data_IF_525157761706
#
_entry.id   IF_525157761706
#
_cell.length_a   1.000
_cell.length_b   1.000
_cell.length_c   1.000
_cell.angle_alpha   90.00
_cell.angle_beta   90.00
_cell.angle_gamma   90.00
#
_symmetry.space_group_name_H-M   'P 1'
#
loop_
_entity.id
_entity.type
_entity.pdbx_description
1 polymer ?
#
# COMPACT_ATOMS: atom_id res chain seq x y z
N UNK A 1 -30.43 10.96 14.48
CA UNK A 1 -29.59 10.57 15.32
C UNK A 1 -28.81 9.12 14.33
N UNK A 2 -27.34 9.53 14.91
CA UNK A 2 -26.35 8.72 14.51
C UNK A 2 -25.92 7.67 14.80
N UNK A 3 -26.28 6.25 13.81
CA UNK A 3 -25.94 5.07 14.40
C UNK A 3 -24.28 4.97 14.72
N UNK A 4 -24.34 4.93 15.97
CA UNK A 4 -23.36 4.30 16.35
C UNK A 4 -22.80 3.06 16.15
N UNK A 5 -21.81 2.73 15.32
CA UNK A 5 -21.15 1.34 14.20
C UNK A 5 -20.84 0.46 15.85
N UNK A 6 -21.57 -0.59 15.97
CA UNK A 6 -21.63 -1.80 16.85
C UNK A 6 -20.23 -2.13 17.35
N UNK A 7 -19.56 -1.76 16.34
CA UNK A 7 -17.74 -1.59 16.39
C UNK A 7 -17.20 -1.08 16.54
N UNK A 8 -17.33 0.35 17.29
CA UNK A 8 -17.21 0.93 17.95
C UNK A 8 -16.43 0.44 19.24
N UNK A 9 -14.88 0.79 18.91
CA UNK A 9 -14.00 0.22 20.07
C UNK A 9 -13.37 -1.08 19.99
N UNK A 10 -13.67 -1.59 18.88
CA UNK A 10 -13.47 -2.96 18.82
C UNK A 10 -11.97 -3.25 17.64
N UNK A 11 -10.80 -3.67 18.05
CA UNK A 11 -10.06 -3.59 17.40
C UNK A 11 -9.48 -4.83 16.16
N UNK A 12 -10.02 -3.97 15.12
CA UNK A 12 -9.14 -4.63 13.84
C UNK A 12 -7.70 -5.00 13.31
N UNK A 13 -8.00 -5.91 14.36
CA UNK A 13 -6.15 -6.29 14.50
C UNK A 13 -4.99 -6.60 13.36
N UNK A 14 -5.96 -7.19 11.94
CA UNK A 14 -5.65 -7.40 10.89
C UNK A 14 -5.24 -6.04 10.11
N UNK A 15 -6.48 -5.14 10.52
CA UNK A 15 -6.38 -3.68 9.59
C UNK A 15 -5.27 -3.35 10.17
N UNK A 16 -4.62 -3.09 11.26
CA UNK A 16 -3.71 -1.97 12.33
C UNK A 16 -2.35 -2.79 11.75
N UNK A 17 -2.45 -4.26 12.18
CA UNK A 17 -1.31 -4.69 11.58
C UNK A 17 -0.59 -4.61 9.91
N UNK A 18 -1.40 -4.92 9.41
CA UNK A 18 -1.12 -4.54 7.88
C UNK A 18 -0.60 -3.29 8.03
N UNK A 19 -1.56 -2.01 8.25
CA UNK A 19 -1.13 -0.76 8.02
C UNK A 19 0.10 -0.85 8.75
N UNK A 20 0.20 -0.82 9.55
CA UNK A 20 1.68 -0.87 10.22
C UNK A 20 3.17 -1.56 9.54
N UNK A 21 2.83 -2.98 9.02
CA UNK A 21 3.81 -3.03 8.11
C UNK A 21 3.88 -3.02 6.85
N UNK A 22 2.75 -2.65 6.00
CA UNK A 22 3.12 -1.58 4.94
C UNK A 22 3.77 -0.69 4.83
N UNK A 23 3.62 0.34 6.28
CA UNK A 23 4.07 1.59 6.29
C UNK A 23 5.63 1.40 6.70
N UNK A 24 6.23 0.57 7.15
CA UNK A 24 7.44 -0.08 7.80
C UNK A 24 7.89 -0.43 6.70
N UNK A 25 7.56 -1.11 5.95
CA UNK A 25 8.19 -1.53 4.31
C UNK A 25 8.95 -0.44 3.59
N UNK A 26 7.38 0.27 3.25
CA UNK A 26 7.77 1.71 2.39
C UNK A 26 8.79 2.65 2.89
N UNK A 27 8.62 2.68 4.51
CA UNK A 27 10.03 3.46 4.79
C UNK A 27 11.26 2.81 4.72
N UNK A 28 11.33 1.32 5.63
CA UNK A 28 12.52 0.93 4.94
C UNK A 28 13.32 1.00 3.26
N UNK A 29 12.11 0.83 2.63
CA UNK A 29 12.98 0.72 1.07
C UNK A 29 13.35 2.04 0.63
N UNK A 30 12.75 3.23 1.40
CA UNK A 30 12.98 4.42 1.14
C UNK A 30 14.29 4.97 1.64
N UNK A 31 14.50 4.38 2.64
CA UNK A 31 15.96 4.54 3.65
C UNK A 31 16.70 3.84 2.76
N UNK A 32 16.88 3.30 2.26
CA UNK A 32 17.98 1.88 2.02
C UNK A 32 18.28 2.25 0.33
N UNK A 33 17.21 3.39 -0.46
CA UNK A 33 17.57 4.08 -1.71
C UNK A 33 18.79 5.27 -1.23
N UNK A 34 18.24 5.99 -0.26
CA UNK A 34 18.84 7.52 0.41
C UNK A 34 20.15 7.33 0.73
N UNK A 35 20.58 5.90 1.63
CA UNK A 35 21.83 5.60 1.93
C UNK A 35 23.04 5.37 1.02
N UNK A 36 23.11 5.68 -0.01
CA UNK A 36 23.91 5.38 -1.02
C UNK A 36 25.36 6.97 -1.63
N UNK A 37 24.90 7.95 -1.10
CA UNK A 37 25.18 9.10 -0.97
C UNK A 37 25.70 9.89 -0.25
N UNK A 38 26.42 9.45 0.65
CA UNK A 38 27.20 10.54 1.44
C UNK A 38 29.02 10.33 1.46
N UNK A 39 29.40 11.24 0.04
CA UNK A 39 30.78 11.44 -0.07
C UNK A 39 30.99 12.95 0.69
N UNK A 40 31.64 13.88 1.36
CA UNK A 40 32.05 14.71 2.05
C UNK A 40 32.29 15.18 1.40
N UNK A 41 32.37 16.26 0.67
CA UNK A 41 33.35 17.33 -0.24
C UNK A 41 33.21 19.11 0.51
N UNK A 42 33.94 19.01 1.32
CA UNK A 42 34.22 20.56 1.95
C UNK A 42 34.17 21.68 0.81
N UNK A 43 33.62 22.76 0.41
CA UNK A 43 34.24 23.65 0.14
C UNK A 43 33.17 25.04 -0.79
N UNK A 44 32.71 26.07 0.26
CA UNK A 44 33.17 27.11 0.47
C UNK A 44 32.56 28.37 -0.97
N UNK A 45 31.99 29.53 -0.34
CA UNK A 45 31.98 30.72 -0.65
C UNK A 45 31.31 31.28 -2.30
N UNK A 46 30.59 32.28 -1.91
CA UNK A 46 30.09 33.55 -2.79
C UNK A 46 29.44 33.22 -4.15
N UNK A 47 28.55 34.34 -4.75
CA UNK A 47 27.94 35.55 -3.69
C UNK A 47 26.85 35.67 -5.41
N UNK A 48 25.70 37.04 -4.60
CA UNK A 48 25.02 37.60 -5.52
C UNK A 48 23.81 37.74 -6.35
N UNK A 49 22.47 37.89 -7.00
CA UNK A 49 21.88 38.78 -6.18
C UNK A 49 20.21 38.47 -7.08
N UNK A 50 19.28 39.17 -6.16
CA UNK A 50 17.45 38.89 -6.64
C UNK A 50 17.20 39.62 -7.60
N UNK A 51 16.05 40.10 -8.11
CA UNK A 51 14.78 39.69 -7.96
C UNK A 51 13.61 39.20 -9.10
N UNK A 52 12.51 39.08 -8.58
CA UNK A 52 11.23 39.10 -9.64
C UNK A 52 10.01 39.07 -8.46
N UNK A 53 8.95 39.97 -8.68
CA UNK A 53 7.71 40.32 -8.07
C UNK A 53 6.80 38.92 -8.51
N UNK A 54 5.57 38.55 -7.98
CA UNK A 54 4.22 38.32 -8.44
C UNK A 54 2.93 39.11 -8.18
N UNK A 55 2.02 39.42 -9.21
CA UNK A 55 1.31 40.12 -8.96
C UNK A 55 -0.22 38.91 -9.11
N UNK A 56 -1.71 38.95 -8.70
CA UNK A 56 -2.33 38.41 -9.07
C UNK A 56 -2.78 37.17 -9.50
N UNK A 57 -4.22 36.95 -8.29
CA UNK A 57 -5.85 36.65 -9.05
C UNK A 57 -5.56 35.45 -9.21
N UNK A 58 -6.35 34.46 -8.32
CA UNK A 58 -7.39 33.61 -8.53
C UNK A 58 -7.20 32.28 -8.93
N UNK A 59 -8.17 31.76 -8.43
CA UNK A 59 -8.97 29.93 -9.04
C UNK A 59 -8.12 28.95 -8.06
N UNK A 60 -8.71 28.37 -7.04
CA UNK A 60 -8.48 26.85 -6.01
C UNK A 60 -9.03 25.77 -6.97
N UNK A 61 -7.23 25.18 -7.52
CA UNK A 61 -7.47 23.71 -7.84
C UNK A 61 -7.51 22.60 -6.82
N UNK A 62 -8.11 22.17 -6.97
CA UNK A 62 -8.84 20.00 -5.94
C UNK A 62 -7.23 20.13 -5.66
N UNK A 63 -6.51 20.20 -4.28
CA UNK A 63 -5.04 19.89 -3.79
C UNK A 63 -4.74 18.53 -4.35
N UNK A 64 -4.75 17.92 -5.63
CA UNK A 64 -4.32 16.75 -6.02
C UNK A 64 -2.39 17.07 -5.80
N UNK A 65 -2.13 17.12 -3.99
CA UNK A 65 -0.66 16.87 -4.10
C UNK A 65 0.19 15.70 -4.58
N UNK A 66 0.06 15.49 -6.34
CA UNK A 66 0.82 14.40 -6.90
C UNK A 66 2.67 15.11 -6.71
N UNK A 67 3.04 14.73 -5.05
CA UNK A 67 4.04 14.92 -4.58
C UNK A 67 5.18 14.10 -5.56
N UNK A 68 6.23 14.96 -6.85
CA UNK A 68 7.18 14.45 -7.96
C UNK A 68 7.97 13.32 -7.03
N UNK A 69 7.00 12.22 -7.52
CA UNK A 69 8.29 10.67 -7.20
C UNK A 69 9.45 10.73 -8.20
N UNK A 70 10.21 11.24 -6.92
CA UNK A 70 11.98 10.75 -7.26
C UNK A 70 11.79 9.06 -7.23
N UNK A 71 12.55 9.07 -8.44
CA UNK A 71 12.56 7.47 -8.71
C UNK A 71 13.15 6.53 -7.70
N UNK A 72 12.53 5.84 -6.57
CA UNK A 72 12.71 5.60 -5.48
C UNK A 72 11.74 5.66 -4.32
N UNK A 73 10.87 6.64 -4.67
CA UNK A 73 9.90 6.78 -3.02
C UNK A 73 8.68 5.70 -3.57
N UNK A 74 8.81 4.88 -2.19
CA UNK A 74 7.34 4.14 -2.32
C UNK A 74 6.16 4.92 -2.14
N UNK A 75 5.80 4.84 -3.22
CA UNK A 75 4.28 5.80 -3.31
C UNK A 75 3.05 5.10 -3.51
N UNK A 76 1.96 5.50 -2.37
CA UNK A 76 0.45 4.98 -1.96
C UNK A 76 -0.45 6.55 -1.95
N UNK A 77 -1.36 5.84 -2.18
CA UNK A 77 -2.81 6.50 -1.83
C UNK A 77 -4.00 6.20 -0.92
N UNK A 78 -3.59 7.38 -0.33
CA UNK A 78 -5.01 6.82 1.07
C UNK A 78 -6.24 8.01 0.18
N UNK A 79 -7.23 7.14 0.25
CA UNK A 79 -9.07 7.67 0.33
C UNK A 79 -9.28 7.81 1.07
N UNK A 80 -10.52 8.94 1.52
CA UNK A 80 -10.48 9.34 2.46
C UNK A 80 -12.46 9.48 2.09
N UNK A 81 -13.17 9.80 2.73
CA UNK A 81 -14.80 10.11 2.30
C UNK A 81 -15.68 9.78 3.26
N UNK A 82 -16.83 10.24 3.80
CA UNK A 82 -18.13 9.85 4.52
C UNK A 82 -18.71 8.28 3.40
N UNK A 83 -19.64 7.74 4.82
CA UNK A 83 -20.28 6.76 4.13
C UNK A 83 -20.94 6.87 3.34
N UNK A 84 -21.30 5.88 2.02
CA UNK A 84 -21.98 6.30 0.63
C UNK A 84 -21.12 6.99 -0.31
N UNK A 85 -19.96 7.26 -0.54
CA UNK A 85 -19.23 8.35 -1.25
C UNK A 85 -18.65 7.66 -2.33
N UNK A 86 -18.79 5.49 -2.54
CA UNK A 86 -18.49 5.11 -3.42
C UNK A 86 -16.63 4.50 -3.53
N UNK A 87 -16.25 4.48 -2.17
CA UNK A 87 -15.04 3.88 -2.06
C UNK A 87 -14.40 3.17 -2.30
N UNK A 88 -15.36 1.78 -1.88
CA UNK A 88 -15.39 0.67 -2.36
C UNK A 88 -15.70 0.70 -3.75
N UNK A 89 -16.27 0.82 -4.31
CA UNK A 89 -17.03 0.82 -5.76
C UNK A 89 -16.18 1.06 -6.84
N UNK A 90 -15.15 2.13 -6.50
CA UNK A 90 -14.31 2.83 -6.91
C UNK A 90 -12.96 1.63 -7.15
N UNK A 91 -12.44 1.17 -6.04
CA UNK A 91 -11.17 -0.42 -5.38
C UNK A 91 -11.86 -1.29 -6.45
N UNK A 92 -13.40 -1.49 -5.89
CA UNK A 92 -13.87 -2.23 -6.95
C UNK A 92 -13.50 -2.17 -8.54
N UNK A 93 -14.38 -1.28 -9.28
CA UNK A 93 -13.70 -1.03 -10.41
C UNK A 93 -12.65 -0.87 -11.24
N UNK A 94 -11.38 -0.38 -10.01
CA UNK A 94 -9.76 -0.66 -10.44
C UNK A 94 -9.57 -2.59 -10.52
N UNK A 95 -9.97 -2.91 -9.84
CA UNK A 95 -9.65 -4.32 -9.36
C UNK A 95 -10.64 -5.26 -10.36
N UNK A 96 -12.00 -4.93 -10.97
CA UNK A 96 -12.40 -5.63 -11.86
C UNK A 96 -13.31 -5.11 -12.33
N UNK A 97 -12.85 -4.37 -13.34
CA UNK A 97 -13.74 -3.07 -14.21
C UNK A 97 -14.46 -3.64 -15.17
N UNK A 98 -15.92 -3.13 -14.80
CA UNK A 98 -17.44 -3.11 -15.46
C UNK A 98 -17.31 -2.68 -16.67
N UNK A 99 -16.61 -1.56 -16.77
CA UNK A 99 -17.42 -0.07 -17.84
C UNK A 99 -15.25 -0.42 -19.29
N UNK A 100 -15.62 -0.02 -20.39
CA UNK A 100 -15.08 -0.17 -21.08
C UNK A 100 -13.75 0.88 -20.69
N UNK A 101 -14.13 2.37 -20.22
CA UNK A 101 -12.90 2.92 -20.06
C UNK A 101 -12.25 2.38 -18.84
N UNK A 102 -13.18 1.94 -17.67
CA UNK A 102 -11.62 0.64 -16.91
C UNK A 102 -10.98 -0.11 -17.25
N UNK A 103 -11.21 -1.23 -18.23
CA UNK A 103 -11.21 -2.05 -19.07
C UNK A 103 -9.70 -1.24 -19.83
N UNK A 104 -9.61 -0.70 -20.70
CA UNK A 104 -8.61 0.42 -21.69
C UNK A 104 -7.61 0.61 -20.74
N UNK A 105 -8.09 0.98 -19.25
CA UNK A 105 -7.07 1.61 -18.11
C UNK A 105 -5.88 0.48 -18.14
N UNK A 106 -6.46 -0.81 -18.18
CA UNK A 106 -5.20 -2.08 -17.59
C UNK A 106 -4.95 -2.03 -16.27
N UNK A 107 -5.48 -1.30 -15.25
CA UNK A 107 -5.26 -1.28 -13.87
C UNK A 107 -5.11 -2.72 -13.41
N UNK A 108 -6.32 -3.11 -13.55
CA UNK A 108 -6.45 -4.97 -12.94
C UNK A 108 -5.58 -5.51 -13.21
N UNK A 109 -4.92 -5.32 -14.64
CA UNK A 109 -3.78 -6.21 -14.94
C UNK A 109 -2.48 -6.10 -14.35
N UNK A 110 -2.04 -4.52 -13.69
CA UNK A 110 -1.09 -4.91 -12.62
C UNK A 110 -1.27 -4.94 -11.10
N UNK A 111 -2.21 -5.47 -10.96
CA UNK A 111 -2.91 -5.63 -9.79
C UNK A 111 -2.05 -6.58 -9.51
N UNK A 112 -1.47 -7.04 -8.09
CA UNK A 112 -0.83 -8.43 -7.46
C UNK A 112 -1.76 -9.08 -6.70
N UNK A 113 -2.41 -8.17 -5.98
CA UNK A 113 -3.03 -8.51 -4.60
C UNK A 113 -4.36 -7.31 -4.22
N UNK A 114 -5.46 -7.86 -3.78
CA UNK A 114 -6.01 -6.44 -2.93
C UNK A 114 -6.64 -7.85 -1.74
N UNK A 115 -6.91 -7.06 -0.26
CA UNK A 115 -7.85 -7.15 0.73
C UNK A 115 -8.92 -6.57 0.81
N UNK A 116 -10.22 -6.64 0.98
CA UNK A 116 -11.30 -6.09 1.99
C UNK A 116 -11.66 -6.56 3.26
N UNK A 117 -10.74 -5.56 3.91
CA UNK A 117 -11.10 -5.50 5.63
C UNK A 117 -12.52 -5.44 5.72
N UNK A 118 -13.48 -6.67 6.09
CA UNK A 118 -14.88 -6.62 6.79
C UNK A 118 -15.16 -6.60 7.99
N UNK A 119 -15.68 -5.90 8.66
CA UNK A 119 -16.08 -6.10 9.68
C UNK A 119 -16.91 -6.87 10.37
N UNK A 120 -17.76 -7.72 9.31
CA UNK A 120 -18.92 -8.34 10.22
C UNK A 120 -18.20 -10.12 9.61
N UNK A 121 -17.12 -10.12 9.16
CA UNK A 121 -16.25 -11.36 8.25
C UNK A 121 -15.17 -11.49 8.97
N UNK A 122 -14.71 -12.26 9.81
CA UNK A 122 -13.70 -12.71 10.63
C UNK A 122 -12.49 -13.19 9.83
N UNK A 123 -12.75 -13.91 8.81
CA UNK A 123 -11.97 -14.24 8.00
C UNK A 123 -11.08 -13.16 7.39
N UNK A 124 -11.81 -11.84 7.05
CA UNK A 124 -10.88 -11.18 6.55
C UNK A 124 -10.01 -9.91 7.81
N UNK A 125 -10.68 -10.29 9.16
CA UNK A 125 -9.45 -9.92 10.56
C UNK A 125 -8.56 -10.88 10.40
N UNK A 126 -8.66 -11.77 9.95
CA UNK A 126 -7.14 -13.01 10.71
C UNK A 126 -6.07 -12.65 9.95
N UNK A 127 -4.97 -12.00 10.71
CA UNK A 127 -3.76 -11.45 9.95
C UNK A 127 -2.79 -12.80 9.03
N UNK A 128 -3.32 -14.24 9.69
CA UNK A 128 -2.80 -15.17 9.06
C UNK A 128 -3.69 -15.67 7.54
N UNK A 129 -4.65 -15.29 7.81
CA UNK A 129 -5.25 -15.53 6.53
C UNK A 129 -5.15 -14.36 5.65
N UNK A 130 -4.95 -13.15 5.73
CA UNK A 130 -4.77 -11.86 4.87
C UNK A 130 -3.51 -12.05 4.58
N UNK A 131 -2.22 -13.23 5.16
CA UNK A 131 -0.98 -13.91 4.63
C UNK A 131 -0.85 -14.77 3.53
N UNK A 132 -1.59 -15.34 3.89
CA UNK A 132 -1.67 -16.62 2.81
C UNK A 132 -2.62 -16.10 1.79
N UNK A 133 -3.45 -15.17 2.05
CA UNK A 133 -4.45 -14.90 0.63
C UNK A 133 -3.69 -14.03 -0.40
N UNK A 134 -2.60 -13.10 0.47
CA UNK A 134 -1.74 -12.46 -0.40
C UNK A 134 -0.78 -13.25 -1.25
N UNK A 135 -0.24 -14.26 -0.41
CA UNK A 135 0.67 -15.17 -1.63
C UNK A 135 0.00 -15.87 -2.40
N UNK A 136 -1.40 -16.35 -2.17
CA UNK A 136 -2.04 -17.13 -3.36
C UNK A 136 -2.24 -16.18 -4.47
N UNK A 137 -2.52 -14.79 -4.05
CA UNK A 137 -2.67 -13.56 -4.97
C UNK A 137 -1.47 -13.95 -5.90
N UNK A 138 -0.61 -13.19 -5.39
CA UNK A 138 0.96 -13.21 -5.53
C UNK A 138 1.43 -13.96 -7.09
N UNK A 139 1.32 -15.29 -6.31
CA UNK A 139 1.56 -16.58 -7.35
C UNK A 139 0.55 -16.65 -8.47
N UNK A 140 -0.71 -16.64 -7.93
CA UNK A 140 -1.69 -16.46 -9.53
C UNK A 140 -1.40 -15.42 -10.32
N UNK A 141 -1.17 -14.54 -10.01
CA UNK A 141 -0.91 -13.08 -10.93
C UNK A 141 0.35 -13.69 -11.75
N UNK A 142 1.28 -14.12 -11.86
CA UNK A 142 2.10 -15.24 -12.12
C UNK A 142 2.97 -13.19 -12.89
N UNK A 143 3.02 -12.21 -12.31
CA UNK A 143 3.52 -11.10 -12.56
C UNK A 143 5.34 -11.20 -11.83
N UNK A 144 5.37 -12.10 -10.59
CA UNK A 144 6.70 -11.76 -9.88
C UNK A 144 7.51 -12.84 -10.15
N UNK A 145 8.37 -12.74 -10.74
CA UNK A 145 9.55 -13.78 -11.99
C UNK A 145 9.78 -14.22 -10.50
N UNK A 146 10.67 -15.90 -10.46
CA UNK A 146 10.96 -16.61 -8.92
C UNK A 146 9.85 -16.30 -8.00
N UNK A 147 8.71 -15.86 -7.86
CA UNK A 147 8.08 -15.73 -6.33
C UNK A 147 7.62 -16.96 -5.98
N UNK A 148 6.99 -18.13 -7.23
CA UNK A 148 6.11 -19.24 -7.18
C UNK A 148 7.14 -20.16 -6.64
N UNK A 149 8.70 -20.12 -7.15
CA UNK A 149 9.51 -20.58 -6.51
C UNK A 149 10.32 -20.73 -4.80
N UNK A 150 9.96 -19.29 -4.52
CA UNK A 150 10.40 -18.97 -3.58
C UNK A 150 9.41 -19.69 -2.50
N UNK A 151 7.94 -19.34 -3.05
CA UNK A 151 7.18 -20.00 -1.97
C UNK A 151 6.83 -21.48 -2.03
N UNK A 152 7.73 -22.23 -3.14
CA UNK A 152 7.61 -23.63 -3.00
C UNK A 152 8.50 -24.13 -1.88
N UNK A 153 9.69 -23.36 -1.50
CA UNK A 153 10.78 -23.46 -0.41
C UNK A 153 9.82 -24.38 1.23
N UNK A 154 10.52 -25.29 0.93
CA UNK A 154 9.84 -26.17 2.28
C UNK A 154 9.85 -25.22 3.98
N UNK A 155 10.65 -24.42 3.98
CA UNK A 155 10.88 -23.32 5.17
C UNK A 155 9.51 -22.07 5.28
N UNK A 156 9.40 -21.91 3.99
CA UNK A 156 8.51 -20.83 3.54
C UNK A 156 6.80 -21.24 3.69
N UNK A 157 6.57 -22.57 3.21
CA UNK A 157 5.53 -23.36 3.03
C UNK A 157 5.09 -23.90 4.89
N UNK A 158 6.46 -24.33 5.54
CA UNK A 158 6.31 -24.38 6.91
C UNK A 158 5.57 -23.04 7.88
N UNK A 159 5.94 -21.96 7.38
CA UNK A 159 5.26 -20.77 8.35
C UNK A 159 4.06 -20.21 7.58
N UNK A 160 3.94 -20.29 6.61
CA UNK A 160 2.36 -20.29 5.41
C UNK A 160 1.11 -21.36 6.45
N UNK A 161 1.72 -22.47 6.81
CA UNK A 161 1.01 -23.47 7.59
C UNK A 161 -0.29 -22.63 8.13
N UNK A 162 -1.70 -23.06 8.35
CA UNK A 162 -2.82 -22.42 8.63
C UNK A 162 -2.44 -21.71 10.22
N UNK A 163 -1.87 -22.73 11.19
CA UNK A 163 -1.72 -22.81 12.64
C UNK A 163 -0.37 -22.18 12.82
N UNK A 164 0.40 -22.26 12.21
CA UNK A 164 2.01 -21.14 12.03
C UNK A 164 1.87 -20.12 11.68
N UNK A 165 1.07 -19.85 10.63
CA UNK A 165 1.22 -18.10 10.24
C UNK A 165 0.31 -17.41 11.19
N UNK A 166 -0.72 -18.59 11.73
CA UNK A 166 -1.35 -17.35 13.07
C UNK A 166 -0.56 -17.31 14.12
N UNK A 167 0.11 -18.21 14.47
CA UNK A 167 1.13 -18.15 15.84
C UNK A 167 2.35 -16.85 15.44
N UNK A 168 2.93 -16.88 14.24
CA UNK A 168 3.88 -15.85 13.96
C UNK A 168 3.70 -14.97 12.84
N UNK A 169 2.53 -14.33 12.81
CA UNK A 169 1.98 -13.59 11.45
C UNK A 169 3.40 -13.09 10.81
N UNK A 170 4.29 -12.27 11.72
CA UNK A 170 5.55 -11.14 11.66
C UNK A 170 6.48 -11.95 11.05
N UNK A 171 6.97 -13.40 11.12
CA UNK A 171 7.88 -14.15 10.52
C UNK A 171 7.15 -14.79 8.91
N UNK A 172 6.05 -15.17 9.17
CA UNK A 172 5.32 -15.41 7.85
C UNK A 172 5.26 -14.46 6.64
N UNK A 173 5.01 -13.05 7.29
CA UNK A 173 4.90 -11.94 6.23
C UNK A 173 6.80 -11.90 5.54
N UNK A 174 7.74 -11.99 6.66
CA UNK A 174 8.93 -11.56 6.08
C UNK A 174 9.75 -12.44 5.14
N UNK A 175 8.95 -13.79 5.46
CA UNK A 175 9.82 -14.90 4.19
C UNK A 175 9.08 -14.53 3.32
#
# INVERSE_FOLDING_TARGET
MAQTSLLQGKRFYCREWVFHKIQHCLQEKTNNLTGVTSTPSKQQQQQQQQPAVPSGGASTPVSLTAGSAKSGSSWGVLLVGGPGSGKTALCTELLWPSSTQGNHRGMHQQSLAFHFCRADDSDTLCVGGFIRGLVGQICRSGQLQGYEEKVRDPAVQSCLQPGECERNPTEAFKR
#
